data_IF_721236628828
#
_entry.id   IF_721236628828
#
_cell.length_a   1.000
_cell.length_b   1.000
_cell.length_c   1.000
_cell.angle_alpha   90.00
_cell.angle_beta   90.00
_cell.angle_gamma   90.00
#
_symmetry.space_group_name_H-M   'P 1'
#
loop_
_entity.id
_entity.type
_entity.pdbx_description
1 polymer ?
#
# COMPACT_ATOMS: atom_id res chain seq x y z
N UNK A 1 -30.50 80.48 6.23
CA UNK A 1 -30.42 78.77 4.96
C UNK A 1 -29.35 78.28 3.77
N UNK A 2 -27.98 77.73 4.89
CA UNK A 2 -26.46 77.97 4.29
C UNK A 2 -25.76 76.78 5.30
N UNK A 3 -26.61 75.46 5.43
CA UNK A 3 -25.97 74.53 5.98
C UNK A 3 -26.38 73.02 5.50
N UNK A 4 -27.54 72.93 4.68
CA UNK A 4 -27.39 71.63 4.30
C UNK A 4 -26.69 71.13 3.29
N UNK A 5 -26.08 72.34 2.42
CA UNK A 5 -25.47 71.72 0.93
C UNK A 5 -24.58 71.09 1.37
N UNK A 6 -23.41 70.45 2.63
CA UNK A 6 -22.43 70.23 2.53
C UNK A 6 -22.86 68.80 2.97
N UNK A 7 -24.09 68.59 3.53
CA UNK A 7 -24.81 66.65 4.28
C UNK A 7 -25.36 66.09 2.55
N UNK A 8 -25.92 66.84 1.82
CA UNK A 8 -26.31 66.20 0.29
C UNK A 8 -25.26 65.62 -0.20
N UNK A 9 -23.79 66.32 -0.32
CA UNK A 9 -22.95 65.84 -1.42
C UNK A 9 -22.05 64.58 -0.72
N UNK A 10 -22.11 64.61 0.76
CA UNK A 10 -21.78 63.38 1.76
C UNK A 10 -22.52 62.19 1.39
N UNK A 11 -23.94 62.51 1.18
CA UNK A 11 -24.80 60.88 0.92
C UNK A 11 -24.73 60.73 -0.54
N UNK A 12 -24.33 61.30 -1.55
CA UNK A 12 -24.13 60.71 -2.85
C UNK A 12 -22.91 60.56 -3.27
N UNK A 13 -21.75 60.24 -2.25
CA UNK A 13 -20.38 59.87 -2.44
C UNK A 13 -20.64 57.90 -1.67
N UNK A 14 -21.53 58.18 -1.25
CA UNK A 14 -21.79 57.02 -0.26
C UNK A 14 -22.51 55.78 -1.28
N UNK A 15 -23.07 56.03 -2.46
CA UNK A 15 -23.79 55.04 -3.36
C UNK A 15 -22.91 54.74 -4.42
N UNK A 16 -21.76 54.84 -4.79
CA UNK A 16 -20.80 54.75 -5.59
C UNK A 16 -19.92 53.32 -5.59
N UNK A 17 -20.35 52.70 -4.48
CA UNK A 17 -19.44 51.68 -3.79
C UNK A 17 -19.63 50.33 -3.86
N UNK A 18 -20.52 50.25 -5.38
CA UNK A 18 -20.94 48.69 -5.61
C UNK A 18 -21.04 48.59 -7.51
N UNK A 19 -20.26 49.43 -7.94
CA UNK A 19 -20.48 49.56 -9.82
C UNK A 19 -18.82 48.90 -9.82
N UNK A 20 -18.61 47.77 -9.69
CA UNK A 20 -17.60 47.16 -10.78
C UNK A 20 -16.62 45.89 -10.29
N UNK A 21 -17.14 45.27 -9.65
CA UNK A 21 -16.19 43.64 -9.87
C UNK A 21 -16.63 43.42 -11.31
N UNK A 22 -16.12 43.74 -12.21
CA UNK A 22 -16.04 43.47 -13.70
C UNK A 22 -15.23 41.65 -13.81
N UNK A 23 -14.95 40.99 -13.11
CA UNK A 23 -14.15 39.95 -12.31
C UNK A 23 -15.26 39.16 -11.59
N UNK A 24 -16.23 39.66 -11.55
CA UNK A 24 -17.20 38.69 -10.65
C UNK A 24 -17.54 37.59 -11.06
N UNK A 25 -17.30 36.02 -11.21
CA UNK A 25 -17.76 34.67 -11.33
C UNK A 25 -19.16 35.11 -12.04
N UNK A 26 -18.93 34.10 -13.41
CA UNK A 26 -20.22 34.22 -14.31
C UNK A 26 -21.56 33.58 -13.43
N UNK A 27 -22.66 34.44 -13.13
CA UNK A 27 -23.52 32.68 -12.12
C UNK A 27 -24.36 32.32 -13.62
N UNK A 28 -24.42 32.31 -14.53
CA UNK A 28 -24.56 31.41 -15.55
C UNK A 28 -24.10 30.38 -15.84
N UNK A 29 -25.20 29.29 -15.93
CA UNK A 29 -25.79 27.99 -15.49
C UNK A 29 -24.13 27.23 -16.35
N UNK A 30 -23.36 26.46 -15.75
CA UNK A 30 -22.22 25.90 -16.25
C UNK A 30 -22.68 24.44 -16.55
N UNK A 31 -21.82 23.79 -17.94
CA UNK A 31 -22.43 22.78 -18.26
C UNK A 31 -22.19 21.07 -17.45
N UNK A 32 -21.08 21.49 -16.05
CA UNK A 32 -21.69 20.20 -15.24
C UNK A 32 -22.73 20.60 -14.62
N UNK A 33 -23.50 21.53 -14.38
CA UNK A 33 -24.83 21.97 -13.78
C UNK A 33 -25.82 21.17 -14.58
N UNK A 34 -26.16 21.15 -15.37
CA UNK A 34 -26.95 20.39 -16.81
C UNK A 34 -26.88 19.01 -16.24
N UNK A 35 -25.94 18.34 -15.64
CA UNK A 35 -25.69 16.85 -15.52
C UNK A 35 -26.63 16.61 -13.92
N UNK A 36 -27.77 15.64 -14.26
CA UNK A 36 -28.85 15.46 -13.42
C UNK A 36 -27.85 14.30 -12.35
N UNK A 37 -27.68 14.55 -11.35
CA UNK A 37 -26.80 14.18 -10.06
C UNK A 37 -27.36 12.96 -9.27
N UNK A 38 -28.21 12.69 -10.03
CA UNK A 38 -28.78 11.37 -9.79
C UNK A 38 -28.87 10.58 -11.15
N UNK A 39 -27.98 10.72 -12.01
CA UNK A 39 -27.90 9.62 -12.90
C UNK A 39 -26.52 8.86 -12.68
N UNK A 40 -25.96 7.76 -12.50
CA UNK A 40 -25.11 7.10 -12.62
C UNK A 40 -24.02 7.63 -13.19
N UNK A 41 -23.07 8.18 -12.74
CA UNK A 41 -21.57 8.30 -14.01
C UNK A 41 -21.26 6.83 -14.46
N UNK A 42 -21.45 6.42 -15.19
CA UNK A 42 -20.68 5.23 -15.83
C UNK A 42 -19.28 4.94 -15.17
N UNK A 43 -18.85 4.44 -14.42
CA UNK A 43 -16.93 4.31 -14.15
C UNK A 43 -16.32 3.57 -15.52
N UNK A 44 -16.00 3.96 -16.17
CA UNK A 44 -15.43 3.42 -17.07
C UNK A 44 -13.80 3.62 -16.58
N UNK A 45 -12.98 3.74 -15.00
CA UNK A 45 -11.81 3.34 -14.73
C UNK A 45 -11.27 1.47 -15.15
N UNK A 46 -12.58 0.88 -15.14
CA UNK A 46 -12.33 -0.32 -15.63
C UNK A 46 -11.31 -0.66 -17.21
N UNK A 47 -11.95 0.01 -17.83
CA UNK A 47 -11.19 0.23 -18.86
C UNK A 47 -9.95 1.05 -19.54
N UNK A 48 -9.38 1.44 -18.60
CA UNK A 48 -7.98 2.19 -18.31
C UNK A 48 -6.99 1.19 -18.33
N UNK A 49 -5.78 0.82 -18.95
CA UNK A 49 -4.59 0.44 -19.07
C UNK A 49 -3.95 0.62 -17.69
N UNK A 50 -3.43 -0.90 -17.28
CA UNK A 50 -2.54 -0.70 -16.19
C UNK A 50 -1.17 0.20 -16.66
N UNK A 51 -1.26 0.54 -15.28
CA UNK A 51 0.67 0.97 -15.61
C UNK A 51 1.61 -0.61 -15.11
N UNK A 52 2.18 -0.42 -16.37
CA UNK A 52 3.70 -1.61 -16.69
C UNK A 52 4.69 -1.32 -15.77
N UNK A 53 4.97 0.21 -15.48
CA UNK A 53 5.76 0.63 -14.36
C UNK A 53 6.14 0.08 -13.04
N UNK A 54 4.38 -0.36 -12.54
CA UNK A 54 4.47 0.33 -11.38
C UNK A 54 4.51 -1.67 -11.37
N UNK A 55 3.65 -2.30 -12.06
CA UNK A 55 3.66 -3.83 -11.89
C UNK A 55 5.56 -4.18 -12.00
N UNK A 56 6.10 -3.54 -12.80
CA UNK A 56 7.56 -3.94 -12.88
C UNK A 56 8.43 -3.71 -11.46
N UNK A 57 7.98 -2.96 -11.24
CA UNK A 57 8.57 -2.10 -9.89
C UNK A 57 8.20 -3.33 -8.84
N UNK A 58 6.80 -3.39 -8.82
CA UNK A 58 6.75 -4.10 -7.57
C UNK A 58 7.26 -5.64 -7.99
N UNK A 59 7.16 -6.45 -8.99
CA UNK A 59 7.82 -7.45 -9.02
C UNK A 59 9.63 -7.78 -8.73
N UNK A 60 10.22 -6.66 -9.34
CA UNK A 60 11.67 -6.70 -8.85
C UNK A 60 12.00 -6.20 -7.02
N UNK A 61 10.74 -6.23 -6.35
CA UNK A 61 10.64 -6.44 -5.03
C UNK A 61 10.44 -7.96 -4.73
N UNK A 62 9.23 -8.60 -5.36
CA UNK A 62 8.71 -10.10 -4.85
C UNK A 62 9.78 -11.13 -5.41
N UNK A 63 9.94 -11.07 -6.78
CA UNK A 63 10.36 -12.29 -7.61
C UNK A 63 12.00 -12.76 -6.70
N UNK A 64 12.90 -12.32 -5.93
CA UNK A 64 14.12 -12.28 -5.40
C UNK A 64 13.39 -13.35 -4.39
N UNK A 65 12.15 -12.60 -3.42
CA UNK A 65 11.64 -13.45 -2.16
C UNK A 65 10.82 -15.29 -2.89
N UNK A 66 10.35 -14.75 -3.81
CA UNK A 66 9.84 -16.12 -4.65
C UNK A 66 11.07 -17.17 -5.33
N UNK A 67 12.09 -16.65 -5.74
CA UNK A 67 13.03 -17.50 -6.18
C UNK A 67 13.77 -18.27 -5.30
N UNK A 68 13.93 -17.15 -4.02
CA UNK A 68 14.40 -18.00 -2.45
C UNK A 68 13.54 -19.26 -2.03
N UNK A 69 12.50 -19.13 -2.07
CA UNK A 69 11.62 -20.09 -1.65
C UNK A 69 11.75 -21.04 -1.24
N UNK A 70 12.11 -22.17 -2.48
CA UNK A 70 13.06 -22.99 -1.89
C UNK A 70 14.11 -23.93 -1.32
N UNK A 71 14.65 -22.68 -1.57
CA UNK A 71 15.82 -22.90 -0.53
C UNK A 71 15.56 -22.72 0.87
N UNK A 72 14.44 -21.58 0.78
CA UNK A 72 14.12 -21.38 2.68
C UNK A 72 13.31 -22.98 2.78
N UNK A 73 12.88 -22.97 1.99
CA UNK A 73 11.86 -24.53 2.07
C UNK A 73 12.50 -25.66 2.85
N UNK A 74 13.43 -26.05 2.04
CA UNK A 74 14.97 -27.04 2.21
C UNK A 74 15.04 -26.59 3.94
N UNK A 75 15.86 -25.57 4.25
CA UNK A 75 16.27 -25.24 5.28
C UNK A 75 15.39 -25.73 6.53
N UNK A 76 14.41 -25.15 6.35
CA UNK A 76 13.24 -25.74 7.46
C UNK A 76 12.90 -27.40 7.29
N UNK A 77 13.00 -27.86 6.00
CA UNK A 77 13.08 -29.51 6.38
C UNK A 77 14.12 -29.80 6.71
N UNK A 78 15.26 -29.31 6.78
CA UNK A 78 16.43 -29.98 7.75
C UNK A 78 16.46 -29.49 9.24
N UNK A 79 15.88 -28.64 9.37
CA UNK A 79 15.81 -27.90 10.90
C UNK A 79 14.61 -29.20 11.55
N UNK A 80 13.68 -29.04 10.75
CA UNK A 80 12.70 -30.26 11.21
C UNK A 80 13.09 -31.93 11.44
N UNK A 81 13.87 -32.03 10.01
CA UNK A 81 14.31 -33.48 10.32
C UNK A 81 15.38 -33.92 11.82
N UNK A 82 16.30 -32.57 11.77
CA UNK A 82 16.65 -32.47 13.09
C UNK A 82 16.25 -32.57 14.58
N UNK A 83 15.60 -31.69 14.61
CA UNK A 83 15.04 -31.67 15.66
C UNK A 83 13.85 -33.15 15.87
N UNK A 84 13.33 -34.07 14.83
CA UNK A 84 12.56 -34.75 15.24
C UNK A 84 13.73 -35.75 15.73
N UNK A 85 14.93 -35.89 15.65
CA UNK A 85 15.97 -36.64 16.60
C UNK A 85 16.67 -35.83 17.37
N UNK A 86 16.19 -34.88 17.73
CA UNK A 86 16.61 -34.36 18.91
C UNK A 86 16.65 -34.78 20.10
N UNK A 87 17.96 -35.37 20.92
CA UNK A 87 17.54 -36.00 22.55
C UNK A 87 17.17 -34.40 23.42
N UNK A 88 17.66 -34.69 25.03
CA UNK A 88 17.31 -33.81 26.17
C UNK A 88 17.71 -32.63 25.65
N UNK A 89 17.09 -31.68 25.86
CA UNK A 89 17.88 -30.21 26.22
C UNK A 89 18.91 -30.33 26.73
N UNK A 90 20.09 -29.80 25.80
CA UNK A 90 21.48 -29.25 25.63
C UNK A 90 22.23 -30.49 25.17
N UNK A 91 21.87 -31.38 25.05
CA UNK A 91 22.69 -32.38 24.22
C UNK A 91 23.18 -31.85 22.88
N UNK A 92 23.92 -32.67 22.05
CA UNK A 92 24.39 -32.18 20.79
C UNK A 92 23.59 -32.18 19.85
N UNK A 93 22.62 -33.36 19.64
CA UNK A 93 21.58 -33.38 19.03
C UNK A 93 20.73 -32.52 19.02
N UNK A 94 20.16 -31.77 20.18
CA UNK A 94 19.82 -30.66 19.97
C UNK A 94 20.19 -29.54 19.55
N UNK A 95 21.31 -29.45 20.47
CA UNK A 95 22.02 -28.17 20.05
C UNK A 95 22.35 -27.69 18.64
N UNK A 96 22.64 -29.30 17.45
CA UNK A 96 22.37 -29.05 16.18
C UNK A 96 21.02 -29.08 15.80
N UNK A 97 19.88 -29.15 15.91
CA UNK A 97 18.71 -29.16 15.85
C UNK A 97 18.35 -27.61 15.98
N UNK A 98 18.66 -26.60 17.01
CA UNK A 98 18.55 -25.25 17.08
C UNK A 98 19.47 -24.64 16.39
N UNK A 99 20.77 -24.82 16.12
CA UNK A 99 21.46 -24.26 15.27
C UNK A 99 20.65 -24.21 13.50
N UNK A 100 20.30 -25.61 13.30
CA UNK A 100 19.26 -25.49 12.16
C UNK A 100 18.02 -24.80 12.20
N UNK A 101 17.64 -24.48 13.06
CA UNK A 101 16.14 -24.03 13.31
C UNK A 101 16.66 -21.93 13.13
N UNK A 102 17.55 -21.83 13.74
CA UNK A 102 18.15 -20.15 13.48
C UNK A 102 18.56 -20.14 12.13
N UNK A 103 19.30 -21.25 11.43
CA UNK A 103 19.74 -20.66 9.93
C UNK A 103 18.34 -20.66 9.32
N UNK A 104 17.50 -21.64 9.50
CA UNK A 104 16.02 -21.87 9.03
C UNK A 104 15.72 -20.26 8.73
N UNK A 105 15.31 -19.42 10.11
CA UNK A 105 14.99 -18.22 10.76
C UNK A 105 15.42 -17.41 9.82
N UNK A 106 16.87 -17.10 9.52
CA UNK A 106 18.18 -16.70 9.21
C UNK A 106 17.65 -16.33 7.43
N UNK A 107 17.08 -17.66 6.92
CA UNK A 107 16.94 -17.66 5.61
C UNK A 107 15.65 -17.18 5.10
N UNK A 108 14.69 -17.40 5.91
CA UNK A 108 13.61 -16.82 5.70
C UNK A 108 13.77 -14.97 5.37
N UNK A 109 14.12 -14.52 6.08
CA UNK A 109 14.68 -12.77 6.20
C UNK A 109 14.47 -12.32 5.29
N UNK A 110 14.89 -12.87 3.59
CA UNK A 110 14.68 -11.71 2.37
C UNK A 110 12.97 -12.10 2.21
N UNK A 111 12.29 -12.79 2.73
CA UNK A 111 10.64 -13.43 2.40
C UNK A 111 10.15 -11.94 2.98
N UNK A 112 10.71 -11.83 4.54
CA UNK A 112 9.92 -10.73 5.48
C UNK A 112 9.91 -9.72 5.22
N UNK A 113 11.36 -9.27 4.59
CA UNK A 113 11.92 -8.00 3.47
C UNK A 113 11.18 -7.41 2.76
N UNK A 114 11.04 -8.46 1.79
CA UNK A 114 10.55 -8.35 0.51
C UNK A 114 8.38 -7.71 0.85
N UNK A 115 8.21 -8.21 1.99
CA UNK A 115 7.02 -7.96 2.47
C UNK A 115 6.89 -6.51 2.70
N UNK A 116 7.33 -5.99 3.51
CA UNK A 116 8.07 -4.40 3.79
C UNK A 116 8.25 -3.82 3.14
N UNK A 117 9.16 -4.07 1.89
CA UNK A 117 9.02 -3.10 0.58
C UNK A 117 8.18 -3.10 0.03
N UNK A 118 7.53 -4.30 -0.38
CA UNK A 118 6.75 -4.16 -1.16
C UNK A 118 5.29 -2.75 -0.54
N UNK A 119 5.25 -3.35 0.60
CA UNK A 119 4.18 -2.18 1.45
C UNK A 119 3.82 -1.18 1.45
N UNK A 120 5.92 -0.45 1.41
CA UNK A 120 6.67 0.99 1.37
C UNK A 120 6.15 1.39 -0.34
N UNK A 121 6.68 0.34 -1.17
CA UNK A 121 6.28 0.88 -2.38
C UNK A 121 4.95 1.11 -2.90
N UNK A 122 4.06 0.68 -2.11
CA UNK A 122 2.46 0.77 -2.45
C UNK A 122 2.06 2.10 -1.57
N UNK A 123 2.45 1.84 -0.81
CA UNK A 123 2.06 3.39 0.15
C UNK A 123 2.74 4.25 -0.28
N UNK A 124 4.07 4.56 -0.62
CA UNK A 124 4.31 5.80 -1.48
C UNK A 124 4.22 6.09 -3.17
N UNK A 125 3.11 4.63 -3.82
CA UNK A 125 2.39 5.57 -4.77
C UNK A 125 1.72 6.02 -4.70
N UNK A 126 0.40 5.52 -3.64
CA UNK A 126 -0.57 6.50 -2.73
C UNK A 126 -0.13 7.73 -2.17
N UNK A 127 0.92 7.97 -1.49
CA UNK A 127 1.18 8.79 -1.02
C UNK A 127 1.19 10.12 -2.00
N UNK A 128 1.99 9.66 -3.28
CA UNK A 128 2.58 10.65 -4.43
C UNK A 128 1.10 10.98 -5.45
N UNK A 129 -0.16 10.31 -4.84
CA UNK A 129 -1.03 10.76 -5.35
C UNK A 129 -1.49 10.62 -6.86
N UNK A 130 -0.67 9.38 -7.36
CA UNK A 130 -0.88 9.06 -8.56
C UNK A 130 -1.70 8.10 -8.50
N UNK A 131 -2.46 8.13 -9.40
CA UNK A 131 -4.05 7.27 -9.66
C UNK A 131 -3.49 5.97 -9.95
N UNK A 132 -4.68 4.56 -8.65
CA UNK A 132 -3.90 3.39 -8.93
C UNK A 132 -5.51 3.37 -9.92
N UNK A 133 -5.26 2.42 -11.21
CA UNK A 133 -6.40 1.39 -11.86
C UNK A 133 -6.83 0.81 -11.13
N UNK A 134 -8.40 0.23 -11.55
CA UNK A 134 -8.73 -1.08 -11.33
C UNK A 134 -7.95 -2.14 -11.68
N UNK A 135 -6.74 -2.26 -12.59
CA UNK A 135 -5.96 -3.26 -13.02
C UNK A 135 -4.69 -3.37 -11.93
N UNK A 136 -4.18 -1.95 -11.76
CA UNK A 136 -3.12 -2.05 -10.73
C UNK A 136 -3.55 -2.96 -9.43
N UNK A 137 -4.75 -2.36 -9.27
CA UNK A 137 -4.86 -2.51 -7.90
C UNK A 137 -5.27 -4.03 -7.99
N UNK A 138 -5.75 -4.68 -8.95
CA UNK A 138 -5.19 -6.27 -8.64
C UNK A 138 -4.21 -6.76 -8.79
N UNK A 139 -3.22 -6.54 -9.65
CA UNK A 139 -1.62 -6.10 -9.69
C UNK A 139 -1.56 -6.44 -8.53
N UNK A 140 -1.29 -5.65 -7.82
CA UNK A 140 -1.03 -5.04 -6.17
C UNK A 140 -1.54 -6.31 -5.03
N UNK A 141 -3.04 -6.42 -5.34
CA UNK A 141 -2.96 -7.45 -4.54
C UNK A 141 -3.16 -8.74 -4.54
N UNK A 142 -3.02 -9.72 -6.20
CA UNK A 142 -2.20 -10.46 -6.06
C UNK A 142 -0.57 -10.63 -5.86
N UNK A 143 0.26 -9.58 -5.86
CA UNK A 143 1.62 -10.40 -5.66
C UNK A 143 1.32 -10.23 -4.22
N UNK A 144 0.85 -9.47 -3.47
CA UNK A 144 0.63 -8.95 -1.47
C UNK A 144 0.21 -10.56 -1.26
N UNK A 145 -0.59 -10.93 -1.94
CA UNK A 145 -1.48 -12.35 -1.52
C UNK A 145 -0.43 -13.35 -1.42
N UNK A 146 0.40 -13.60 -2.46
CA UNK A 146 1.52 -14.38 -2.99
C UNK A 146 2.33 -14.56 -2.16
N UNK A 147 2.95 -13.22 -1.74
CA UNK A 147 4.12 -13.28 -0.87
C UNK A 147 3.72 -13.14 0.77
N UNK A 148 2.06 -13.09 1.24
CA UNK A 148 1.39 -13.32 2.45
C UNK A 148 1.58 -14.69 2.63
N UNK A 149 0.98 -15.29 1.62
CA UNK A 149 0.80 -16.68 2.14
C UNK A 149 2.24 -17.74 1.80
N UNK A 150 3.03 -17.22 1.12
CA UNK A 150 4.20 -17.77 1.33
C UNK A 150 5.37 -17.66 2.75
N UNK A 151 4.81 -16.51 3.02
CA UNK A 151 5.19 -15.85 4.53
C UNK A 151 5.21 -16.90 5.82
N UNK A 152 3.29 -16.73 5.48
CA UNK A 152 2.70 -17.34 6.38
C UNK A 152 2.81 -19.07 6.49
N UNK A 153 3.14 -19.60 5.13
CA UNK A 153 3.41 -21.19 5.02
C UNK A 153 4.84 -21.33 5.67
N UNK A 154 5.57 -20.46 5.80
CA UNK A 154 7.22 -20.55 6.24
C UNK A 154 6.95 -20.27 7.83
N UNK A 155 5.92 -19.24 8.03
CA UNK A 155 6.24 -19.00 9.40
C UNK A 155 5.73 -20.09 10.49
N UNK A 156 4.65 -20.73 9.89
CA UNK A 156 3.50 -22.20 9.73
C UNK A 156 4.97 -23.19 10.04
N UNK A 157 5.24 -23.38 9.01
CA UNK A 157 6.71 -24.57 9.44
C UNK A 157 7.71 -24.26 10.52
N UNK A 158 8.19 -22.99 10.33
CA UNK A 158 9.36 -23.08 11.71
C UNK A 158 8.87 -23.13 12.94
N UNK A 159 7.32 -22.69 12.77
CA UNK A 159 6.66 -22.81 14.63
C UNK A 159 6.61 -24.05 14.64
N UNK A 160 6.63 -25.30 13.88
CA UNK A 160 5.88 -26.67 14.49
C UNK A 160 7.54 -26.89 14.55
N UNK A 161 8.55 -27.29 13.87
CA UNK A 161 9.66 -26.98 14.43
C UNK A 161 9.98 -26.94 15.93
N UNK A 162 10.03 -25.30 16.22
CA UNK A 162 10.37 -24.77 17.43
C UNK A 162 9.48 -25.70 19.11
N UNK A 163 8.45 -25.93 18.43
CA UNK A 163 7.83 -26.05 19.58
C UNK A 163 8.17 -28.12 19.35
N UNK A 164 8.43 -28.59 18.59
CA UNK A 164 9.13 -29.52 18.84
C UNK A 164 10.10 -29.77 19.17
N UNK A 165 11.36 -28.70 19.52
CA UNK A 165 12.40 -28.29 20.36
C UNK A 165 12.13 -28.02 21.92
N UNK A 166 11.02 -27.13 22.16
CA UNK A 166 10.18 -27.03 23.26
C UNK A 166 9.64 -28.26 24.30
N UNK A 167 9.14 -28.83 23.53
CA UNK A 167 9.21 -30.46 24.49
C UNK A 167 10.03 -30.97 25.05
#
# INVERSE_FOLDING_TARGET
MRRLAPALILSALLLTGCAGVTDAPSLARRPAEAIDPRLPIPDRSAALPADPALAAALRRIADPAFAQAAAVDAAIARADALAGSAGAPGSESWIAAQQALSAAVAAQEPVTRALGDFDAAVAERIASGARLVPRDLATVRAIASDLAALDARQRAALGLVQRRLTR
#
